data_IF_817777052335
#
_entry.id   IF_817777052335
#
_cell.length_a   1.000
_cell.length_b   1.000
_cell.length_c   1.000
_cell.angle_alpha   90.00
_cell.angle_beta   90.00
_cell.angle_gamma   90.00
#
_symmetry.space_group_name_H-M   'P 1'
#
loop_
_entity.id
_entity.type
_entity.pdbx_description
1 polymer ?
#
# COMPACT_ATOMS: atom_id res chain seq x y z
N UNK A 1 1.47 18.16 -9.06
CA UNK A 1 2.07 17.84 -8.76
C UNK A 1 1.33 17.16 -8.16
N UNK A 2 1.63 16.68 -8.43
CA UNK A 2 1.30 15.81 -7.89
C UNK A 2 1.50 15.63 -6.63
N UNK A 3 0.88 15.69 -5.97
CA UNK A 3 0.86 15.35 -4.94
C UNK A 3 0.86 14.05 -4.37
N UNK A 4 0.92 13.01 -4.78
CA UNK A 4 0.94 11.78 -4.65
C UNK A 4 2.26 10.86 -4.78
N UNK A 5 3.08 11.76 -6.04
CA UNK A 5 4.17 11.82 -5.98
C UNK A 5 5.40 12.08 -4.87
N UNK A 6 4.61 12.81 -4.02
CA UNK A 6 5.71 13.31 -3.10
C UNK A 6 4.97 12.36 -1.75
N UNK A 7 4.06 11.80 -1.58
CA UNK A 7 3.80 10.49 -0.63
C UNK A 7 4.64 9.76 -0.35
N UNK A 8 5.66 9.62 0.81
CA UNK A 8 6.14 8.11 0.97
C UNK A 8 5.16 7.48 1.83
N UNK A 9 4.49 7.44 2.14
CA UNK A 9 3.48 6.59 3.24
C UNK A 9 1.79 7.12 2.54
N UNK A 10 0.94 6.18 3.06
CA UNK A 10 0.01 5.92 3.29
C UNK A 10 -0.97 5.30 3.93
N UNK A 11 -2.10 5.76 4.61
CA UNK A 11 -3.10 5.22 5.51
C UNK A 11 -3.43 3.57 4.80
N UNK A 12 -4.13 3.04 5.30
CA UNK A 12 -4.48 1.94 4.42
C UNK A 12 -5.56 1.80 3.87
N UNK A 13 -6.38 3.06 3.84
CA UNK A 13 -7.50 3.41 3.42
C UNK A 13 -7.41 3.97 2.08
N UNK A 14 -6.25 4.68 2.23
CA UNK A 14 -5.35 5.86 1.10
C UNK A 14 -4.79 4.52 0.21
N UNK A 15 -4.02 3.13 0.61
CA UNK A 15 -3.39 2.34 -0.16
C UNK A 15 -4.56 1.71 -0.88
N UNK A 16 -5.79 1.55 -0.64
CA UNK A 16 -6.68 0.76 -0.68
C UNK A 16 -7.07 1.70 -2.02
N UNK A 17 -7.63 2.62 -1.92
CA UNK A 17 -8.00 3.73 -2.76
C UNK A 17 -7.50 4.21 -3.44
N UNK A 18 -6.55 4.60 -3.30
CA UNK A 18 -5.80 5.77 -4.32
C UNK A 18 -4.49 4.89 -4.97
N UNK A 19 -3.43 4.21 -4.26
CA UNK A 19 -3.18 3.14 -4.78
C UNK A 19 -3.64 2.60 -5.69
N UNK A 20 -4.50 1.34 -4.89
CA UNK A 20 -5.01 0.11 -6.05
C UNK A 20 -5.62 0.22 -6.47
N UNK A 21 -6.61 1.75 -6.18
CA UNK A 21 -7.76 2.03 -6.62
C UNK A 21 -8.99 1.41 -6.66
N UNK A 22 -9.06 0.67 -5.75
CA UNK A 22 -10.51 -0.15 -5.27
C UNK A 22 -9.81 -1.33 -5.75
N UNK A 23 -9.15 -2.20 -6.39
CA UNK A 23 -9.20 -3.38 -6.83
C UNK A 23 -8.83 -4.19 -5.52
N UNK A 24 -7.94 -3.78 -4.22
CA UNK A 24 -8.03 -4.43 -2.76
C UNK A 24 -8.73 -3.78 -2.04
N UNK A 25 -9.58 -4.63 -1.25
CA UNK A 25 -10.36 -4.12 -0.28
C UNK A 25 -9.54 -3.66 0.98
N UNK A 26 -9.61 -2.91 2.04
CA UNK A 26 -9.05 -2.13 2.94
C UNK A 26 -8.70 -3.78 3.93
N UNK A 27 -10.29 -4.65 4.22
CA UNK A 27 -9.40 -5.67 4.89
C UNK A 27 -8.77 -6.45 3.91
N UNK A 28 -8.71 -6.68 2.48
CA UNK A 28 -7.32 -7.48 2.14
C UNK A 28 -6.21 -7.13 2.57
N UNK A 29 -6.17 -5.66 2.88
CA UNK A 29 -4.72 -5.20 2.41
C UNK A 29 -4.24 -5.45 4.18
N UNK A 30 -5.30 -5.38 4.92
CA UNK A 30 -4.92 -5.49 6.54
C UNK A 30 -4.22 -7.05 6.74
N UNK A 31 -4.97 -8.33 6.14
CA UNK A 31 -4.60 -9.66 5.93
C UNK A 31 -3.25 -9.35 5.11
N UNK A 32 -3.00 -8.59 4.04
CA UNK A 32 -1.55 -9.09 3.68
C UNK A 32 -0.16 -7.98 4.58
N UNK A 33 -0.95 -7.58 5.41
CA UNK A 33 0.03 -6.73 6.44
C UNK A 33 0.23 -7.48 7.45
N UNK A 34 -0.99 -8.18 8.37
CA UNK A 34 -1.05 -9.48 9.57
C UNK A 34 -0.19 -10.65 8.87
N UNK A 35 -0.04 -11.14 7.60
CA UNK A 35 0.68 -11.89 6.86
C UNK A 35 2.10 -12.14 6.77
N UNK A 36 2.52 -10.69 7.08
CA UNK A 36 3.94 -9.95 6.96
C UNK A 36 3.97 -9.75 5.35
N UNK A 37 3.14 -10.03 4.34
CA UNK A 37 3.97 -9.67 3.06
C UNK A 37 3.74 -7.92 2.72
N UNK A 38 3.02 -7.29 3.13
CA UNK A 38 3.25 -6.02 3.49
C UNK A 38 3.93 -6.00 4.64
N UNK A 39 4.90 -4.97 5.06
CA UNK A 39 5.45 -3.95 6.02
C UNK A 39 4.42 -2.65 5.93
N UNK A 40 4.38 -2.73 7.15
CA UNK A 40 3.31 -1.36 7.90
C UNK A 40 4.34 -0.94 8.96
N UNK A 41 4.00 0.63 8.85
CA UNK A 41 4.69 1.53 10.30
C UNK A 41 3.05 1.98 11.35
N UNK A 42 3.57 1.45 12.46
CA UNK A 42 2.47 2.30 13.39
C UNK A 42 2.79 3.14 14.10
N UNK A 43 1.63 4.28 13.63
CA UNK A 43 1.92 5.73 14.64
C UNK A 43 1.14 5.70 15.56
N UNK A 44 0.93 5.67 16.71
CA UNK A 44 -0.55 6.11 17.62
C UNK A 44 -1.23 5.20 17.22
N UNK A 45 -2.61 5.54 16.51
CA UNK A 45 -3.45 4.89 16.27
C UNK A 45 -3.48 4.54 14.69
N UNK A 46 -2.20 5.12 13.88
CA UNK A 46 -2.19 5.21 12.61
C UNK A 46 -1.82 4.06 12.00
N UNK A 47 -2.05 3.20 11.08
CA UNK A 47 -0.92 2.53 10.45
C UNK A 47 -0.77 2.75 9.21
N UNK A 48 0.53 3.15 8.63
CA UNK A 48 1.13 4.10 7.66
C UNK A 48 1.63 2.57 6.59
N UNK A 49 1.49 2.63 5.43
CA UNK A 49 2.26 1.66 4.84
C UNK A 49 3.15 2.43 3.90
N UNK A 50 4.52 2.57 3.51
CA UNK A 50 5.24 2.57 2.80
C UNK A 50 5.26 2.49 1.65
N UNK A 51 5.12 3.39 0.23
CA UNK A 51 4.83 3.44 -1.09
C UNK A 51 5.96 2.38 -1.64
N UNK A 52 6.99 2.55 -0.77
CA UNK A 52 8.23 1.16 -1.80
C UNK A 52 7.76 -0.31 -1.47
N UNK A 53 6.50 -0.15 -0.37
CA UNK A 53 6.61 -1.57 0.26
C UNK A 53 5.33 -2.15 -0.50
N UNK A 54 4.39 -0.96 -1.28
CA UNK A 54 3.46 -1.45 -1.80
C UNK A 54 3.80 -2.04 -3.46
N UNK A 55 5.05 -0.90 -3.69
CA UNK A 55 5.84 -1.05 -5.35
C UNK A 55 6.27 -2.22 -5.42
N UNK A 56 7.32 -3.17 -3.51
CA UNK A 56 7.64 -3.38 -3.96
C UNK A 56 6.57 -5.30 -4.14
N UNK A 57 5.99 -5.21 -3.31
CA UNK A 57 4.45 -5.88 -3.27
C UNK A 57 4.07 -6.08 -5.02
N UNK A 58 3.93 -5.85 -5.88
CA UNK A 58 3.13 -5.51 -7.21
C UNK A 58 4.06 -6.12 -7.71
N UNK A 59 5.59 -5.41 -7.58
CA UNK A 59 6.35 -6.07 -8.70
C UNK A 59 6.60 -7.67 -8.36
N UNK A 60 6.29 -8.07 -6.88
CA UNK A 60 6.31 -9.61 -6.87
C UNK A 60 5.16 -10.37 -7.33
N UNK A 61 4.03 -9.89 -6.96
CA UNK A 61 2.72 -10.70 -7.34
C UNK A 61 1.91 -10.41 -8.11
N UNK A 62 2.27 -8.92 -9.30
CA UNK A 62 1.55 -8.65 -10.25
C UNK A 62 2.50 -8.38 -11.40
N UNK A 63 2.24 -8.42 -12.77
CA UNK A 63 3.36 -7.81 -13.61
C UNK A 63 2.58 -6.47 -14.00
N UNK A 64 2.84 -5.67 -12.83
CA UNK A 64 2.23 -4.39 -12.31
C UNK A 64 3.31 -3.35 -13.41
N UNK A 65 4.56 -3.52 -13.22
CA UNK A 65 5.26 -2.26 -14.16
C UNK A 65 5.61 -2.83 -15.31
N UNK A 66 5.26 -3.32 -15.66
CA UNK A 66 5.21 -3.73 -17.65
C UNK A 66 5.39 -3.03 -17.84
N UNK A 67 5.24 -2.63 -18.28
CA UNK A 67 4.57 -1.83 -18.96
C UNK A 67 5.29 -1.15 -19.39
#
# INVERSE_FOLDING_TARGET
MHSLNTRRYLTVKEAATDYFENLISISALYNLINKGDIKSIKIEHKTLIPVSELNSYCNQFFDWSES
#
